data_IF_428431942658
#
_entry.id   IF_428431942658
#
_cell.length_a   1.000
_cell.length_b   1.000
_cell.length_c   1.000
_cell.angle_alpha   90.00
_cell.angle_beta   90.00
_cell.angle_gamma   90.00
#
_symmetry.space_group_name_H-M   'P 1'
#
loop_
_entity.id
_entity.type
_entity.pdbx_description
1 polymer ?
#
# COMPACT_ATOMS: atom_id res chain seq x y z
N UNK A 1 10.98 -11.00 -0.86
CA UNK A 1 9.91 -10.62 -0.15
C UNK A 1 8.53 -10.42 -0.78
N UNK A 2 8.43 -9.39 -1.97
CA UNK A 2 7.20 -8.85 -1.84
C UNK A 2 6.54 -9.15 -2.74
N UNK A 3 6.37 -10.57 -3.03
CA UNK A 3 5.10 -11.16 -4.58
C UNK A 3 4.36 -11.88 -3.60
N UNK A 4 4.15 -12.22 -2.58
CA UNK A 4 4.13 -13.67 -1.48
C UNK A 4 2.80 -12.73 -0.51
N UNK A 5 3.03 -11.19 -0.36
CA UNK A 5 2.06 -10.99 1.21
C UNK A 5 1.16 -9.94 0.06
N UNK A 6 0.53 -10.27 -1.34
CA UNK A 6 -0.53 -9.27 -1.78
C UNK A 6 -2.00 -10.67 -2.54
N UNK A 7 -2.69 -10.52 -2.38
CA UNK A 7 -4.12 -11.26 -2.58
C UNK A 7 -3.72 -12.70 -2.49
N UNK A 8 -3.28 -12.69 -0.87
CA UNK A 8 -3.20 -14.12 -0.53
C UNK A 8 -3.75 -13.34 1.08
N UNK A 9 -4.30 -14.64 2.08
CA UNK A 9 -5.07 -13.97 2.83
C UNK A 9 -4.54 -13.49 4.23
N UNK A 10 -2.90 -13.50 4.02
CA UNK A 10 -2.06 -12.94 4.80
C UNK A 10 -2.04 -11.34 4.89
N UNK A 11 -2.46 -10.87 3.95
CA UNK A 11 -2.22 -9.45 2.98
C UNK A 11 -2.44 -8.22 4.53
N UNK A 12 -3.97 -8.61 4.94
CA UNK A 12 -3.64 -7.59 5.77
C UNK A 12 -3.50 -7.67 7.11
N UNK A 13 -3.36 -8.84 7.66
CA UNK A 13 -2.23 -9.55 9.23
C UNK A 13 -1.04 -8.70 8.48
N UNK A 14 -0.39 -9.04 7.57
CA UNK A 14 0.92 -8.71 7.12
C UNK A 14 1.33 -7.12 7.17
N UNK A 15 0.29 -6.68 6.61
CA UNK A 15 0.61 -5.02 5.89
C UNK A 15 0.24 -4.45 7.95
N UNK A 16 -0.67 -4.65 8.38
CA UNK A 16 -0.83 -3.97 9.82
C UNK A 16 0.49 -4.37 10.51
N UNK A 17 1.00 -5.15 10.95
CA UNK A 17 2.23 -5.59 11.34
C UNK A 17 3.21 -4.85 11.05
N UNK A 18 3.14 -4.82 9.36
CA UNK A 18 4.30 -4.39 9.07
C UNK A 18 4.37 -2.70 9.35
N UNK A 19 3.38 -2.00 9.18
CA UNK A 19 3.01 -0.74 9.72
C UNK A 19 3.49 -0.62 10.97
N UNK A 20 3.40 -1.16 11.55
CA UNK A 20 3.69 -1.19 13.24
C UNK A 20 4.95 -1.81 13.62
N UNK A 21 5.70 -2.57 13.09
CA UNK A 21 7.18 -2.72 12.92
C UNK A 21 7.72 -1.48 12.59
N UNK A 22 7.17 -0.54 11.21
CA UNK A 22 7.78 1.13 11.39
C UNK A 22 7.73 1.99 11.88
N UNK A 23 6.53 1.84 12.70
CA UNK A 23 6.25 2.59 13.94
C UNK A 23 7.01 2.73 14.79
N UNK A 24 7.51 0.82 15.66
CA UNK A 24 8.36 0.53 16.41
C UNK A 24 9.26 1.20 16.14
N UNK A 25 10.15 0.89 14.83
CA UNK A 25 11.34 1.18 14.60
C UNK A 25 11.56 3.46 14.83
N UNK A 26 10.54 3.73 14.47
CA UNK A 26 10.92 4.94 14.27
C UNK A 26 10.56 5.25 15.42
N UNK A 27 10.02 4.76 16.79
CA UNK A 27 10.14 5.01 18.15
C UNK A 27 11.28 4.66 18.73
N UNK A 28 12.09 4.05 18.44
CA UNK A 28 13.42 3.24 19.09
C UNK A 28 14.35 3.75 18.67
N UNK A 29 14.57 4.18 17.38
CA UNK A 29 15.95 4.89 16.71
C UNK A 29 15.49 6.41 16.36
N UNK A 30 14.41 6.75 16.31
CA UNK A 30 13.70 8.50 15.69
C UNK A 30 13.17 9.19 16.60
N UNK A 31 13.16 8.63 17.97
CA UNK A 31 12.48 9.37 19.29
C UNK A 31 11.06 9.93 18.53
N UNK A 32 10.12 8.78 17.90
CA UNK A 32 8.71 9.60 17.41
C UNK A 32 7.72 9.57 18.60
N UNK A 33 7.18 10.12 18.56
CA UNK A 33 6.58 10.32 19.69
C UNK A 33 5.06 10.89 19.49
N UNK A 34 4.43 10.53 18.35
CA UNK A 34 3.35 11.00 17.73
C UNK A 34 2.13 9.52 18.40
N UNK A 35 1.03 9.98 18.16
CA UNK A 35 0.36 8.96 18.48
C UNK A 35 0.42 7.52 17.95
N UNK A 36 0.28 7.42 16.94
CA UNK A 36 0.38 6.22 15.88
C UNK A 36 1.13 6.70 14.41
N UNK A 37 1.47 5.94 13.98
CA UNK A 37 1.44 6.24 12.05
C UNK A 37 0.65 7.10 11.53
N UNK A 38 0.92 8.08 10.78
CA UNK A 38 0.27 8.77 10.04
C UNK A 38 -0.79 8.23 9.25
N UNK A 39 -1.76 8.71 8.44
CA UNK A 39 -2.41 7.47 7.58
C UNK A 39 -2.62 8.79 6.55
N UNK A 40 -2.96 8.49 4.82
CA UNK A 40 -3.47 9.48 3.79
C UNK A 40 -4.88 8.79 3.31
N UNK A 41 -5.34 9.73 4.15
CA UNK A 41 -6.87 9.74 3.83
C UNK A 41 -7.04 10.00 2.36
N UNK A 42 -7.74 9.35 1.63
CA UNK A 42 -7.73 8.68 -0.05
C UNK A 42 -9.12 9.86 -0.10
N UNK A 43 -10.39 10.01 0.81
CA UNK A 43 -11.44 10.22 0.50
C UNK A 43 -11.73 12.02 0.26
N UNK A 44 -10.42 12.52 1.29
CA UNK A 44 -10.29 14.01 1.00
C UNK A 44 -9.78 14.35 -0.38
N UNK A 45 -8.65 13.75 -1.11
CA UNK A 45 -7.79 14.20 -1.89
C UNK A 45 -8.31 13.26 -3.26
N UNK A 46 -9.35 12.34 -3.26
CA UNK A 46 -9.93 11.93 -4.57
C UNK A 46 -10.28 12.42 -5.07
N UNK A 47 -11.15 13.41 -5.12
CA UNK A 47 -11.92 14.83 -6.18
C UNK A 47 -10.94 15.08 -6.88
N UNK A 48 -9.53 15.58 -6.21
CA UNK A 48 -8.75 16.46 -6.78
C UNK A 48 -7.01 16.27 -6.06
N UNK A 49 -6.58 15.17 -6.27
CA UNK A 49 -5.37 15.27 -5.95
C UNK A 49 -4.43 15.61 -6.18
N UNK A 50 -3.80 16.70 -7.14
CA UNK A 50 -3.03 17.45 -7.66
C UNK A 50 -2.86 18.50 -7.14
N UNK A 51 -4.22 18.90 -6.32
CA UNK A 51 -4.52 19.80 -5.28
C UNK A 51 -3.88 19.38 -3.91
N UNK A 52 -3.84 18.36 -3.62
CA UNK A 52 -3.58 17.93 -2.13
C UNK A 52 -2.09 18.52 -1.48
N UNK A 53 -2.33 19.30 -0.66
CA UNK A 53 -1.09 19.88 0.06
C UNK A 53 -0.30 18.83 0.10
N UNK A 54 -0.41 17.81 0.65
CA UNK A 54 0.82 16.86 0.91
C UNK A 54 1.31 15.98 -0.35
N UNK A 55 0.66 16.65 -1.68
CA UNK A 55 1.53 16.38 -3.22
C UNK A 55 1.97 17.86 -4.10
N UNK A 56 1.40 19.18 -2.88
CA UNK A 56 2.01 20.40 -3.45
C UNK A 56 3.06 21.15 -2.52
N UNK A 57 3.02 20.83 -0.99
CA UNK A 57 4.11 21.09 0.19
C UNK A 57 5.49 21.14 -0.54
N UNK A 58 6.37 22.05 -0.75
CA UNK A 58 7.85 21.37 -1.03
C UNK A 58 8.48 21.86 0.06
N UNK A 59 8.13 22.36 1.17
CA UNK A 59 8.61 21.98 2.43
C UNK A 59 9.09 20.99 2.97
N UNK A 60 9.94 20.62 3.69
CA UNK A 60 10.31 19.79 4.50
C UNK A 60 9.03 18.59 5.32
N UNK A 61 8.19 18.97 5.25
CA UNK A 61 6.85 18.17 5.81
C UNK A 61 6.46 18.17 4.56
N UNK A 62 6.60 18.17 3.36
CA UNK A 62 5.66 17.67 2.23
C UNK A 62 6.26 16.38 1.47
N UNK A 63 5.26 15.88 0.82
CA UNK A 63 5.86 14.74 -0.17
C UNK A 63 6.11 14.81 -1.41
N UNK A 64 5.56 15.23 -1.76
CA UNK A 64 4.97 15.95 -3.64
C UNK A 64 4.57 15.15 -4.43
N UNK A 65 3.69 15.59 -5.92
CA UNK A 65 3.35 14.66 -6.46
C UNK A 65 4.24 13.94 -7.58
N UNK A 66 4.28 14.48 -8.39
CA UNK A 66 5.45 14.24 -9.93
C UNK A 66 6.86 14.69 -9.24
N UNK A 67 7.69 13.67 -9.73
CA UNK A 67 9.13 13.81 -10.59
C UNK A 67 9.45 14.37 -12.14
N UNK A 68 10.52 14.22 -12.16
CA UNK A 68 10.93 14.92 -13.22
C UNK A 68 11.33 14.26 -14.15
N UNK A 69 10.26 14.16 -15.57
CA UNK A 69 10.65 13.23 -16.43
C UNK A 69 11.39 12.97 -17.46
N UNK A 70 12.45 14.10 -17.33
CA UNK A 70 13.42 13.85 -17.79
C UNK A 70 14.83 12.92 -17.04
N UNK A 71 14.80 13.14 -15.98
CA UNK A 71 15.27 12.30 -14.94
C UNK A 71 14.74 11.02 -13.95
N UNK A 72 14.37 10.06 -14.95
CA UNK A 72 13.79 8.85 -14.48
C UNK A 72 12.58 8.85 -13.61
N UNK A 73 11.73 10.37 -13.65
CA UNK A 73 11.03 10.79 -12.46
C UNK A 73 10.87 10.95 -11.29
N UNK A 74 12.51 11.05 -11.22
CA UNK A 74 13.22 11.12 -9.70
C UNK A 74 12.35 13.04 -8.95
N UNK A 75 12.16 12.83 -7.71
CA UNK A 75 11.63 13.76 -6.88
C UNK A 75 12.99 15.03 -7.53
N UNK A 76 12.74 16.43 -7.14
CA UNK A 76 13.37 17.46 -7.49
C UNK A 76 14.14 18.04 -6.44
N UNK A 77 15.49 17.98 -6.61
CA UNK A 77 16.60 18.32 -5.01
C UNK A 77 15.65 19.19 -4.26
N UNK A 78 15.43 19.04 -3.01
CA UNK A 78 14.93 20.14 -2.08
C UNK A 78 13.28 20.15 -2.51
N UNK A 79 12.61 19.23 -2.79
CA UNK A 79 11.66 19.66 -2.87
C UNK A 79 11.03 18.77 -2.35
N UNK A 80 10.33 18.80 -1.28
CA UNK A 80 9.44 17.90 0.03
C UNK A 80 10.79 17.37 1.05
N UNK A 81 10.27 16.86 1.77
CA UNK A 81 11.12 16.13 3.26
C UNK A 81 11.93 14.74 2.46
N UNK A 82 11.68 14.04 0.92
CA UNK A 82 12.12 12.91 0.69
C UNK A 82 12.74 13.37 -0.89
N UNK A 83 12.68 14.21 -1.22
CA UNK A 83 13.72 14.95 -2.40
C UNK A 83 14.88 13.90 -2.15
N UNK A 84 15.80 14.27 -1.43
CA UNK A 84 16.92 13.68 -1.27
C UNK A 84 17.38 12.26 -0.33
N UNK A 85 16.18 11.79 -0.34
CA UNK A 85 16.38 10.50 0.02
C UNK A 85 16.71 9.41 -0.88
N UNK A 86 18.28 8.91 -0.47
CA UNK A 86 18.71 8.36 -1.29
C UNK A 86 18.84 6.60 -0.87
N UNK A 87 17.93 5.60 -1.79
CA UNK A 87 17.74 4.07 -1.33
C UNK A 87 19.17 3.33 -2.56
N UNK A 88 19.40 2.60 -1.64
CA UNK A 88 20.56 1.73 -2.05
C UNK A 88 20.40 0.35 -2.74
N UNK A 89 19.37 0.15 -2.39
CA UNK A 89 19.21 -1.96 -2.59
C UNK A 89 17.55 -1.97 -3.08
N UNK A 90 17.52 -2.67 -4.15
CA UNK A 90 18.11 -3.32 -4.93
C UNK A 90 18.92 -2.51 -5.98
N UNK A 91 18.16 -1.30 -6.14
CA UNK A 91 18.84 -0.21 -6.96
C UNK A 91 19.33 1.07 -6.24
N UNK A 92 20.04 1.42 -6.78
CA UNK A 92 20.41 2.58 -6.33
C UNK A 92 19.98 3.96 -6.98
N UNK A 93 18.50 4.45 -6.20
CA UNK A 93 18.21 5.73 -6.80
C UNK A 93 17.84 6.71 -5.84
N UNK A 94 17.24 7.88 -6.06
CA UNK A 94 16.36 8.96 -4.90
C UNK A 94 14.86 8.36 -5.60
N UNK A 95 13.83 8.73 -4.59
CA UNK A 95 12.53 8.31 -4.73
C UNK A 95 12.19 9.04 -6.28
N UNK A 96 11.26 8.32 -6.79
CA UNK A 96 10.80 8.20 -7.91
C UNK A 96 9.24 8.28 -8.19
N UNK A 97 8.51 9.04 -8.82
CA UNK A 97 7.02 9.40 -8.76
C UNK A 97 7.10 9.94 -10.30
N UNK A 98 6.29 8.77 -11.15
CA UNK A 98 5.59 8.96 -12.72
C UNK A 98 4.15 9.64 -12.13
N UNK A 99 3.74 10.39 -11.40
CA UNK A 99 2.36 10.53 -11.51
C UNK A 99 1.50 10.46 -12.44
N UNK A 100 -0.10 9.90 -12.17
CA UNK A 100 -0.92 9.87 -13.15
C UNK A 100 -2.02 9.41 -12.50
N UNK A 101 -2.75 10.59 -12.71
CA UNK A 101 -4.36 10.33 -12.35
C UNK A 101 -5.05 9.46 -12.22
N UNK A 102 -5.40 8.38 -12.94
CA UNK A 102 -5.75 7.13 -13.09
C UNK A 102 -5.07 5.98 -12.67
N UNK A 103 -5.80 4.92 -11.87
CA UNK A 103 -6.96 4.76 -11.41
C UNK A 103 -7.23 5.26 -10.72
N UNK A 104 -6.91 6.51 -9.79
CA UNK A 104 -7.50 6.87 -8.67
C UNK A 104 -8.43 8.23 -8.61
N UNK A 105 -7.68 8.74 -9.52
CA UNK A 105 -9.32 10.06 -10.07
C UNK A 105 -10.27 9.14 -10.31
N UNK A 106 -11.10 7.89 -10.11
CA UNK A 106 -11.91 7.01 -10.08
C UNK A 106 -12.38 6.12 -8.31
N UNK A 107 -11.32 6.16 -8.12
CA UNK A 107 -11.19 5.54 -6.94
C UNK A 107 -11.04 6.39 -5.78
N UNK A 108 -10.72 5.97 -4.54
CA UNK A 108 -10.22 6.07 -3.59
C UNK A 108 -11.37 7.21 -2.71
N UNK A 109 -12.67 6.90 -3.61
CA UNK A 109 -13.82 8.21 -2.93
C UNK A 109 -14.42 7.57 -1.52
N UNK A 110 -15.02 8.85 -0.73
CA UNK A 110 -15.87 8.76 0.29
C UNK A 110 -16.80 7.58 0.41
N UNK A 111 -17.55 7.49 -0.53
CA UNK A 111 -19.02 6.47 -1.06
C UNK A 111 -18.65 5.35 -1.18
N UNK A 112 -16.98 4.85 -1.81
CA UNK A 112 -16.77 3.78 -1.95
C UNK A 112 -16.29 3.36 -0.62
N UNK A 113 -15.49 3.92 0.19
CA UNK A 113 -14.50 3.71 1.57
C UNK A 113 -15.96 3.01 2.21
N UNK A 114 -16.41 4.24 2.57
CA UNK A 114 -17.87 3.63 3.24
C UNK A 114 -18.37 2.48 2.93
N UNK A 115 -18.80 2.20 1.42
CA UNK A 115 -18.90 1.03 1.00
C UNK A 115 -18.32 -0.21 1.39
N UNK A 116 -17.26 -0.09 1.23
CA UNK A 116 -16.34 -1.65 1.62
C UNK A 116 -16.24 -1.51 3.34
N UNK A 117 -16.27 -0.36 3.98
CA UNK A 117 -16.71 -0.82 5.72
C UNK A 117 -18.02 -1.54 5.74
N UNK A 118 -18.90 -0.99 5.40
CA UNK A 118 -20.14 -1.84 5.55
C UNK A 118 -20.65 -3.10 4.65
N UNK A 119 -20.13 -3.50 4.09
CA UNK A 119 -20.27 -4.54 3.06
C UNK A 119 -19.67 -5.75 3.52
N UNK A 120 -20.09 -7.22 3.13
CA UNK A 120 -19.32 -8.12 3.58
C UNK A 120 -19.46 -8.51 4.61
N UNK A 121 -20.47 -8.53 5.55
CA UNK A 121 -20.91 -8.77 6.99
C UNK A 121 -20.50 -10.58 7.07
N UNK A 122 -18.89 -10.40 8.02
CA UNK A 122 -18.52 -11.71 8.34
C UNK A 122 -17.69 -12.55 6.75
N UNK A 123 -17.59 -12.18 6.21
CA UNK A 123 -16.69 -12.42 4.44
C UNK A 123 -16.19 -11.74 4.66
N UNK A 124 -14.68 -12.28 4.77
CA UNK A 124 -13.68 -11.49 5.41
C UNK A 124 -13.05 -11.95 3.94
N UNK A 125 -13.05 -13.08 2.92
CA UNK A 125 -12.65 -13.52 1.63
C UNK A 125 -13.19 -12.18 1.01
N UNK A 126 -14.24 -12.18 1.15
CA UNK A 126 -14.84 -10.80 -0.69
C UNK A 126 -14.53 -9.37 0.07
N UNK A 127 -14.72 -9.36 1.85
CA UNK A 127 -14.11 -7.99 2.20
C UNK A 127 -12.71 -8.08 1.21
N UNK A 128 -11.59 -8.70 1.39
CA UNK A 128 -10.13 -8.39 1.11
C UNK A 128 -10.21 -8.25 -0.17
N UNK A 129 -11.03 -9.22 -0.83
CA UNK A 129 -10.99 -9.21 -2.36
C UNK A 129 -11.06 -7.85 -2.83
N UNK A 130 -12.12 -7.27 -2.22
CA UNK A 130 -12.78 -5.84 -3.28
C UNK A 130 -11.70 -4.78 -2.57
N UNK A 131 -11.28 -5.19 -1.23
CA UNK A 131 -10.05 -3.75 -1.09
C UNK A 131 -8.61 -4.06 -1.62
N UNK A 132 -8.63 -5.28 -2.89
CA UNK A 132 -7.22 -5.57 -3.48
C UNK A 132 -7.06 -5.72 -4.69
N UNK A 133 -8.29 -5.48 -5.27
CA UNK A 133 -9.05 -5.36 -6.88
C UNK A 133 -7.98 -4.31 -7.56
N UNK A 134 -8.01 -4.42 -8.48
CA UNK A 134 -7.31 -3.20 -9.26
C UNK A 134 -8.36 -2.08 -9.59
N UNK A 135 -9.06 -1.61 -9.03
CA UNK A 135 -10.47 -0.63 -8.70
C UNK A 135 -10.64 -0.74 -7.41
N UNK A 136 -9.63 -1.06 -6.74
CA UNK A 136 -9.26 -0.37 -5.19
C UNK A 136 -8.80 0.71 -4.96
N UNK A 137 -9.42 1.57 -3.90
CA UNK A 137 -8.30 2.82 -3.58
C UNK A 137 -7.06 2.05 -2.96
N UNK A 138 -6.53 1.17 -2.79
CA UNK A 138 -5.25 0.13 -2.19
C UNK A 138 -4.58 0.22 -3.68
N UNK A 139 -4.96 -0.29 -4.46
CA UNK A 139 -4.37 -1.00 -6.22
C UNK A 139 -4.31 1.15 -6.76
N UNK A 140 -5.49 1.66 -6.53
CA UNK A 140 -5.40 2.82 -7.11
C UNK A 140 -4.21 4.05 -6.66
N UNK A 141 -4.08 3.75 -5.50
CA UNK A 141 -3.36 4.88 -4.95
C UNK A 141 -1.91 4.59 -5.15
N UNK A 142 -1.52 3.13 -5.47
CA UNK A 142 0.12 2.59 -5.86
C UNK A 142 0.01 3.14 -7.21
N UNK A 143 -0.71 2.60 -8.04
CA UNK A 143 -0.85 2.68 -9.89
C UNK A 143 -0.47 4.14 -9.97
N UNK A 144 -1.59 4.95 -9.19
CA UNK A 144 -1.21 6.34 -9.49
C UNK A 144 0.07 6.94 -9.10
N UNK A 145 0.61 6.58 -8.31
CA UNK A 145 2.21 7.32 -8.02
C UNK A 145 3.41 6.90 -9.16
N UNK A 146 2.65 5.90 -9.87
CA UNK A 146 4.41 5.58 -10.57
C UNK A 146 5.36 4.92 -10.09
N UNK A 147 6.32 5.06 -10.82
CA UNK A 147 7.86 5.05 -9.90
C UNK A 147 7.98 3.71 -9.08
N UNK A 148 8.68 4.31 -8.17
CA UNK A 148 8.58 3.29 -6.83
C UNK A 148 7.35 2.70 -6.12
N UNK A 149 6.31 3.36 -5.50
CA UNK A 149 5.59 3.17 -5.12
C UNK A 149 4.41 2.45 -6.33
N UNK A 150 4.43 2.34 -7.81
CA UNK A 150 4.08 1.71 -8.65
C UNK A 150 4.98 0.12 -9.31
N UNK A 151 6.18 0.24 -8.57
CA UNK A 151 7.15 -0.51 -8.89
C UNK A 151 7.75 -0.73 -10.51
N UNK A 152 7.63 0.44 -10.99
CA UNK A 152 8.73 0.40 -12.05
C UNK A 152 9.92 1.06 -11.87
N UNK A 153 10.26 -0.30 -13.11
CA UNK A 153 11.78 -0.09 -12.97
C UNK A 153 12.62 0.94 -13.09
N UNK A 154 13.41 1.32 -12.57
CA UNK A 154 14.69 2.05 -12.77
C UNK A 154 14.90 1.82 -14.20
N UNK A 155 15.46 3.46 -14.96
CA UNK A 155 15.92 3.38 -16.42
C UNK A 155 17.40 2.59 -16.20
N UNK A 156 17.80 1.72 -17.11
CA UNK A 156 19.16 1.32 -17.09
C UNK A 156 19.34 -0.07 -16.53
N UNK A 157 18.21 -0.39 -15.81
CA UNK A 157 17.93 -1.91 -14.76
C UNK A 157 17.16 -3.05 -15.67
N UNK A 158 17.62 -4.03 -16.15
CA UNK A 158 16.57 -4.23 -17.20
C UNK A 158 16.62 -6.08 -17.13
N UNK A 159 17.17 -6.92 -16.00
CA UNK A 159 17.15 -8.40 -15.57
C UNK A 159 17.11 -8.55 -14.59
N UNK A 160 17.52 -7.94 -13.44
CA UNK A 160 17.49 -8.64 -12.16
C UNK A 160 16.61 -8.33 -10.80
N UNK A 161 15.96 -7.24 -11.58
CA UNK A 161 15.02 -6.22 -10.38
C UNK A 161 13.27 -6.68 -10.91
N UNK A 162 12.61 -7.35 -11.32
CA UNK A 162 11.26 -7.58 -11.83
C UNK A 162 10.80 -8.26 -10.55
N UNK A 163 11.63 -8.63 -9.85
CA UNK A 163 11.25 -10.07 -8.38
C UNK A 163 11.58 -8.99 -7.06
N UNK A 164 12.09 -7.68 -7.33
CA UNK A 164 12.43 -6.72 -6.15
C UNK A 164 12.30 -5.04 -6.28
N UNK A 165 11.38 -4.70 -6.67
CA UNK A 165 11.25 -3.20 -7.19
C UNK A 165 10.23 -3.04 -5.28
N UNK A 166 11.40 -2.90 -4.92
CA UNK A 166 10.25 -2.05 -3.04
C UNK A 166 9.56 -1.17 -3.13
N UNK A 167 7.92 -1.06 -2.95
CA UNK A 167 7.16 0.43 -2.74
C UNK A 167 7.27 0.82 -1.40
N UNK A 168 8.19 0.05 -0.39
CA UNK A 168 8.56 0.47 0.77
C UNK A 168 9.86 1.60 1.39
N UNK A 169 10.29 1.80 -0.24
CA UNK A 169 11.16 2.78 -0.20
C UNK A 169 10.83 4.37 0.06
N UNK A 170 9.22 4.80 -0.74
CA UNK A 170 8.72 5.85 -0.63
C UNK A 170 8.15 5.68 0.45
N UNK A 171 8.16 6.79 1.51
CA UNK A 171 7.41 6.92 2.51
C UNK A 171 6.13 7.20 2.69
N UNK A 172 5.52 7.51 1.17
CA UNK A 172 3.87 7.41 1.27
C UNK A 172 3.63 6.26 1.23
N UNK A 173 4.38 5.15 0.86
CA UNK A 173 4.24 3.53 1.71
C UNK A 173 3.41 3.70 2.52
N UNK A 174 3.84 3.58 4.00
CA UNK A 174 3.47 4.04 5.52
C UNK A 174 2.16 4.55 5.22
N UNK A 175 1.97 5.65 4.90
CA UNK A 175 0.74 6.48 5.25
C UNK A 175 -0.14 5.46 4.33
N UNK A 176 0.33 5.25 2.95
CA UNK A 176 -1.25 4.79 2.46
C UNK A 176 -1.56 3.54 3.30
N UNK A 177 -0.64 2.11 3.70
CA UNK A 177 -1.10 1.06 3.99
C UNK A 177 -1.59 1.46 5.66
N UNK A 178 -1.17 2.58 5.93
CA UNK A 178 -2.30 2.98 7.45
C UNK A 178 -3.61 2.86 7.52
N UNK A 179 -3.65 3.75 6.33
CA UNK A 179 -5.04 4.20 5.46
C UNK A 179 -5.66 2.61 5.37
N UNK A 180 -4.75 1.71 4.61
CA UNK A 180 -5.44 0.16 4.23
C UNK A 180 -6.09 -0.60 5.83
N UNK A 181 -5.00 -0.01 6.41
CA UNK A 181 -5.54 -0.74 7.93
C UNK A 181 -6.22 -0.03 8.52
N UNK A 182 -6.59 1.04 8.37
CA UNK A 182 -7.88 2.02 9.20
C UNK A 182 -9.06 1.15 8.63
N UNK A 183 -8.68 1.15 7.60
CA UNK A 183 -10.44 0.85 6.63
C UNK A 183 -10.59 -0.39 7.25
N UNK A 184 -9.94 -1.58 7.13
CA UNK A 184 -9.58 -2.97 8.03
C UNK A 184 -10.20 -2.64 9.14
N UNK A 185 -9.62 -2.09 9.94
CA UNK A 185 -10.22 -1.72 11.12
C UNK A 185 -11.40 -1.71 11.55
N UNK A 186 -11.75 -0.24 10.69
CA UNK A 186 -13.23 0.20 10.56
C UNK A 186 -14.16 -0.97 10.33
N UNK A 187 -13.59 -1.83 9.19
CA UNK A 187 -14.87 -3.13 9.07
C UNK A 187 -14.85 -3.86 10.46
N UNK A 188 -13.66 -4.23 10.88
CA UNK A 188 -13.43 -5.52 12.05
C UNK A 188 -14.59 -4.12 12.79
N UNK A 189 -14.84 -3.57 13.02
CA UNK A 189 -15.53 -2.65 13.98
C UNK A 189 -17.30 -2.60 14.06
N UNK A 190 -17.62 -2.47 12.30
CA UNK A 190 -18.81 -2.21 11.88
C UNK A 190 -19.98 -3.14 12.19
N UNK A 191 -19.36 -4.57 12.29
CA UNK A 191 -20.29 -5.69 13.20
C UNK A 191 -19.77 -6.49 13.42
N UNK A 192 -20.29 -7.30 14.57
CA UNK A 192 -19.79 -8.07 15.60
C UNK A 192 -19.42 -9.77 14.67
N UNK A 193 -19.80 -9.80 13.92
CA UNK A 193 -19.16 -10.99 12.52
C UNK A 193 -18.13 -10.75 12.55
N UNK A 194 -18.15 -9.27 11.88
CA UNK A 194 -16.33 -9.33 11.38
C UNK A 194 -15.00 -8.93 12.13
N UNK A 195 -15.19 -9.15 13.31
CA UNK A 195 -14.17 -8.60 14.30
C UNK A 195 -13.45 -9.86 14.85
N UNK A 196 -13.53 -10.90 14.23
CA UNK A 196 -12.55 -12.29 13.95
C UNK A 196 -13.28 -13.04 12.74
N UNK A 197 -13.21 -12.38 11.72
CA UNK A 197 -13.78 -12.44 10.55
C UNK A 197 -12.10 -12.96 9.74
N UNK A 198 -11.50 -13.89 9.38
CA UNK A 198 -10.53 -14.70 8.98
C UNK A 198 -10.69 -15.59 8.10
N UNK A 199 -11.00 -15.92 6.56
CA UNK A 199 -10.14 -16.77 5.90
C UNK A 199 -9.44 -16.61 4.76
N UNK A 200 -8.83 -17.55 3.93
CA UNK A 200 -7.99 -16.89 2.84
C UNK A 200 -6.57 -18.22 2.93
N UNK A 201 -5.97 -18.28 2.12
CA UNK A 201 -4.89 -18.89 1.23
C UNK A 201 -3.41 -18.13 1.74
N UNK A 202 -2.33 -18.89 2.03
CA UNK A 202 -1.09 -18.76 1.78
C UNK A 202 0.01 -18.16 0.28
N UNK A 203 -0.84 -19.26 -0.60
CA UNK A 203 -0.45 -19.22 -1.78
C UNK A 203 -1.52 -18.38 -3.01
N UNK A 204 -0.47 -17.59 -3.33
CA UNK A 204 -1.29 -16.09 -4.52
C UNK A 204 -1.61 -17.11 -5.54
N UNK A 205 -2.89 -16.66 -5.78
CA UNK A 205 -4.04 -17.48 -6.95
C UNK A 205 -4.19 -16.55 -8.34
N UNK A 206 -3.49 -16.32 -9.44
CA UNK A 206 -3.59 -15.24 -10.13
C UNK A 206 -3.52 -15.71 -11.79
N UNK A 207 -3.64 -16.64 -11.69
CA UNK A 207 -3.05 -18.07 -13.12
C UNK A 207 -3.97 -17.48 -14.20
N UNK A 208 -5.19 -17.14 -14.06
CA UNK A 208 -6.55 -16.77 -14.65
C UNK A 208 -7.74 -16.35 -13.60
N UNK A 209 -8.98 -15.69 -14.72
CA UNK A 209 -9.93 -15.38 -13.88
C UNK A 209 -10.53 -16.62 -13.49
N UNK A 210 -10.71 -17.50 -13.83
CA UNK A 210 -11.43 -18.57 -13.10
C UNK A 210 -11.08 -19.08 -11.81
N UNK A 211 -9.52 -19.22 -11.82
CA UNK A 211 -8.80 -19.70 -10.61
C UNK A 211 -8.81 -18.15 -9.42
N UNK A 212 -8.85 -16.95 -10.14
CA UNK A 212 -8.78 -15.97 -8.80
C UNK A 212 -10.20 -16.38 -8.24
N UNK A 213 -11.42 -16.16 -9.30
CA UNK A 213 -12.71 -16.18 -8.73
C UNK A 213 -12.85 -17.33 -7.64
N UNK A 214 -12.20 -18.49 -7.75
CA UNK A 214 -12.45 -19.45 -7.13
C UNK A 214 -11.19 -19.25 -5.56
N UNK A 215 -10.17 -18.42 -5.57
CA UNK A 215 -9.52 -17.94 -4.78
C UNK A 215 -8.73 -16.64 -4.39
N UNK A 216 -10.01 -15.72 -4.41
CA UNK A 216 -9.93 -14.15 -4.60
C UNK A 216 -8.75 -13.76 -3.53
N UNK A 217 -8.39 -14.53 -2.55
CA UNK A 217 -8.14 -13.85 -1.54
C UNK A 217 -6.60 -15.37 -1.76
N UNK A 218 -6.34 -16.13 -1.87
CA UNK A 218 -5.28 -16.55 -1.91
C UNK A 218 -6.07 -18.18 -2.14
N UNK A 219 -5.34 -19.27 -2.28
CA UNK A 219 -5.00 -20.92 -2.03
C UNK A 219 -4.23 -21.52 -1.32
N UNK A 220 -4.65 -22.80 -0.74
CA UNK A 220 -3.85 -23.53 0.26
C UNK A 220 -2.49 -23.00 -0.03
N UNK A 221 -1.70 -23.52 1.25
CA UNK A 221 -2.35 -23.81 2.52
C UNK A 221 -3.38 -22.84 2.67
N UNK A 222 -4.61 -23.00 3.48
CA UNK A 222 -5.32 -22.32 4.44
C UNK A 222 -4.82 -21.91 5.85
N UNK A 223 -5.03 -20.63 6.04
CA UNK A 223 -4.77 -20.05 7.32
C UNK A 223 -5.70 -19.76 8.27
N UNK A 224 -5.39 -19.90 9.30
CA UNK A 224 -6.09 -19.48 10.45
C UNK A 224 -5.96 -18.62 11.56
N UNK A 225 -6.80 -17.95 12.40
CA UNK A 225 -5.87 -17.14 13.52
C UNK A 225 -4.99 -17.36 14.37
N UNK A 226 -4.56 -18.94 14.19
CA UNK A 226 -3.42 -19.29 14.89
C UNK A 226 -2.10 -19.68 13.95
N UNK A 227 -2.16 -19.47 12.28
CA UNK A 227 -1.28 -19.53 11.54
C UNK A 227 0.20 -18.30 11.67
N UNK A 228 1.30 -18.24 11.86
CA UNK A 228 2.45 -17.56 12.16
C UNK A 228 2.26 -16.98 10.23
N UNK A 229 2.30 -15.38 10.84
CA UNK A 229 2.75 -14.07 9.64
C UNK A 229 4.56 -14.76 9.11
N UNK A 230 4.76 -15.26 7.96
CA UNK A 230 5.99 -15.48 7.22
C UNK A 230 7.02 -13.69 7.85
N UNK A 231 7.41 -13.98 8.40
CA UNK A 231 8.53 -12.69 9.04
C UNK A 231 9.60 -13.06 8.88
N UNK A 232 10.29 -13.90 8.48
CA UNK A 232 11.50 -14.46 7.90
C UNK A 232 12.43 -14.07 9.51
N UNK A 233 11.90 -14.72 10.34
CA UNK A 233 12.30 -14.64 12.13
C UNK A 233 13.66 -13.48 11.58
N UNK A 234 12.96 -12.07 11.69
CA UNK A 234 13.40 -10.72 11.69
C UNK A 234 13.20 -10.73 13.61
#
# INVERSE_FOLDING_TARGET
>A
MNDKVQFAGHFLPFHRLYVVEYEEALRNFCNYTGPASPYWNWTIDAANIEGSNMFTDSSPSGLRGRGDPNNDYSLYPGDGGFSNFYHYYPSPHVIRRNFTLYPFATEGKDSQVDRLINSHIGDFKSFQAEAEVFQSAHTAGHQMMGGDMGRYIPFGYYLVVLTRANRFVDALFWLHHSMVDKVWWEWQNAHPANAWAFEGGATVMLENATIYAKYPNGGAPFMDLNTRIPDDNM
#
